data_IF_797695878589
#
_entry.id   IF_797695878589
#
_cell.length_a   1.000
_cell.length_b   1.000
_cell.length_c   1.000
_cell.angle_alpha   90.00
_cell.angle_beta   90.00
_cell.angle_gamma   90.00
#
_symmetry.space_group_name_H-M   'P 1'
#
loop_
_entity.id
_entity.type
_entity.pdbx_description
1 polymer ?
#
# COMPACT_ATOMS: atom_id res chain seq x y z
N UNK A 1 1.02 -18.96 -0.76
CA UNK A 1 1.13 -17.54 -0.69
C UNK A 1 1.78 -16.92 -2.15
N UNK A 2 1.56 -16.25 -2.45
CA UNK A 2 2.43 -15.54 -3.38
C UNK A 2 3.25 -14.24 -3.26
N UNK A 3 4.66 -13.78 -3.55
CA UNK A 3 4.94 -12.84 -3.20
C UNK A 3 5.84 -12.21 -4.31
N UNK A 4 6.07 -11.01 -4.24
CA UNK A 4 7.25 -10.39 -5.22
C UNK A 4 8.66 -10.02 -4.34
N UNK A 5 9.78 -10.92 -5.33
CA UNK A 5 10.61 -10.15 -5.01
C UNK A 5 11.05 -8.85 -5.03
N UNK A 6 12.80 -8.47 -4.50
CA UNK A 6 12.86 -7.14 -4.30
C UNK A 6 12.63 -6.13 -5.79
N UNK A 7 12.41 -4.46 -5.45
CA UNK A 7 12.11 -3.86 -6.81
C UNK A 7 12.90 -3.86 -8.19
N UNK A 8 12.49 -4.05 -8.38
CA UNK A 8 13.25 -3.63 -10.18
C UNK A 8 13.50 -2.75 -10.31
N UNK A 9 15.28 -1.87 -10.27
CA UNK A 9 15.78 -1.17 -10.26
C UNK A 9 15.46 -0.53 -12.16
N UNK A 10 15.60 0.90 -11.99
CA UNK A 10 15.15 1.54 -13.37
C UNK A 10 17.16 1.42 -14.31
N UNK A 11 16.76 1.95 -15.19
CA UNK A 11 17.26 1.95 -16.17
C UNK A 11 18.25 0.79 -16.06
N UNK A 12 17.83 -0.34 -15.89
CA UNK A 12 18.81 -2.03 -15.56
C UNK A 12 19.85 -1.80 -14.76
N UNK A 13 19.74 -1.23 -13.77
CA UNK A 13 20.66 -1.31 -12.97
C UNK A 13 20.06 -2.77 -11.93
N UNK A 14 18.93 -3.66 -11.94
CA UNK A 14 18.37 -4.37 -11.66
C UNK A 14 17.50 -5.34 -12.38
N UNK A 15 18.06 -5.66 -13.31
CA UNK A 15 16.42 -5.92 -14.15
C UNK A 15 15.81 -7.31 -14.18
N UNK A 16 16.55 -8.09 -12.97
CA UNK A 16 15.20 -9.31 -12.66
C UNK A 16 14.92 -8.69 -11.20
N UNK A 17 14.27 -7.73 -10.92
CA UNK A 17 13.17 -7.18 -9.95
C UNK A 17 11.52 -7.84 -10.00
N UNK A 18 11.18 -7.42 -8.88
CA UNK A 18 9.43 -8.11 -9.17
C UNK A 18 8.74 -8.85 -10.07
N UNK A 19 9.86 -9.70 -9.79
CA UNK A 19 9.38 -11.49 -9.90
C UNK A 19 8.51 -11.63 -8.65
N UNK A 20 8.32 -13.26 -9.13
CA UNK A 20 7.00 -13.43 -8.92
C UNK A 20 7.16 -15.20 -8.22
N UNK A 21 7.35 -14.97 -7.02
CA UNK A 21 7.46 -16.78 -6.52
C UNK A 21 5.93 -17.23 -5.72
N UNK A 22 5.63 -18.47 -5.73
CA UNK A 22 4.60 -19.46 -4.64
C UNK A 22 5.88 -19.43 -3.38
N UNK A 23 4.92 -19.48 -2.22
CA UNK A 23 5.91 -20.05 -1.18
C UNK A 23 4.50 -21.50 0.10
N UNK A 24 5.36 -22.14 0.55
CA UNK A 24 4.10 -22.52 1.59
C UNK A 24 4.59 -21.08 2.84
N UNK A 25 3.46 -21.29 3.37
CA UNK A 25 3.26 -21.19 4.80
C UNK A 25 3.54 -22.24 5.84
N UNK A 26 4.67 -22.02 6.67
CA UNK A 26 4.90 -23.05 7.85
C UNK A 26 3.94 -22.47 9.17
N UNK A 27 3.87 -23.75 10.18
CA UNK A 27 3.11 -23.23 10.88
C UNK A 27 3.38 -21.90 12.03
N UNK A 28 2.77 -20.89 11.88
CA UNK A 28 2.99 -20.27 13.09
C UNK A 28 3.99 -20.55 14.62
N UNK A 29 4.67 -19.69 14.98
CA UNK A 29 5.26 -19.40 16.15
C UNK A 29 5.06 -18.30 16.75
N UNK A 30 4.84 -18.62 18.17
CA UNK A 30 5.05 -17.10 18.57
C UNK A 30 6.17 -17.13 19.68
N UNK A 31 7.07 -16.27 18.99
CA UNK A 31 8.53 -15.70 19.20
C UNK A 31 8.94 -14.34 19.24
N UNK A 32 9.81 -13.96 20.05
CA UNK A 32 10.72 -12.40 19.96
C UNK A 32 11.85 -13.02 19.81
N UNK A 33 11.89 -14.20 19.31
CA UNK A 33 13.42 -13.93 19.01
C UNK A 33 13.64 -14.44 17.32
N UNK A 34 14.16 -13.92 16.50
CA UNK A 34 14.20 -14.78 14.73
C UNK A 34 14.79 -16.01 14.65
N UNK A 35 15.51 -16.27 15.39
CA UNK A 35 16.22 -17.59 15.20
C UNK A 35 15.36 -18.75 15.53
N UNK A 36 13.83 -18.21 16.60
CA UNK A 36 12.86 -19.39 16.72
C UNK A 36 12.03 -19.49 15.45
N UNK A 37 11.76 -18.22 14.62
CA UNK A 37 10.97 -18.29 13.42
C UNK A 37 11.38 -19.79 12.52
N UNK A 38 10.25 -19.98 11.78
CA UNK A 38 9.73 -20.68 11.00
C UNK A 38 10.32 -20.28 9.44
N UNK A 39 11.10 -20.89 8.49
CA UNK A 39 11.40 -20.14 7.15
C UNK A 39 10.41 -20.83 6.16
N UNK A 40 9.78 -20.00 5.66
CA UNK A 40 8.55 -20.44 4.26
C UNK A 40 9.83 -21.04 3.28
N UNK A 41 9.15 -21.84 2.27
CA UNK A 41 9.71 -22.54 1.23
C UNK A 41 8.98 -22.36 0.00
N UNK A 42 10.02 -22.46 -1.28
CA UNK A 42 9.45 -21.86 -2.72
C UNK A 42 8.67 -22.95 -2.86
N UNK A 43 7.62 -22.77 -3.22
CA UNK A 43 6.48 -24.25 -4.09
C UNK A 43 6.99 -24.00 -5.96
N UNK A 44 6.90 -22.79 -6.20
CA UNK A 44 7.85 -22.34 -7.04
C UNK A 44 8.58 -21.05 -7.23
N UNK A 45 9.88 -21.58 -7.61
CA UNK A 45 10.81 -20.41 -7.26
C UNK A 45 10.36 -18.76 -8.06
N UNK A 46 10.85 -18.04 -8.14
CA UNK A 46 10.90 -16.54 -8.67
C UNK A 46 10.84 -16.84 -10.04
N UNK A 47 10.05 -16.39 -11.03
CA UNK A 47 9.55 -15.80 -12.60
C UNK A 47 9.33 -14.63 -12.47
N UNK A 48 10.16 -13.87 -13.68
CA UNK A 48 9.45 -12.64 -14.35
C UNK A 48 8.42 -13.33 -15.02
N UNK A 49 6.78 -12.88 -14.28
CA UNK A 49 5.35 -13.10 -14.85
C UNK A 49 5.28 -12.04 -15.81
N UNK A 50 5.83 -10.95 -15.49
CA UNK A 50 5.58 -9.32 -15.93
C UNK A 50 6.34 -9.19 -17.51
N UNK A 51 6.76 -10.44 -17.96
CA UNK A 51 8.19 -10.30 -18.77
C UNK A 51 7.32 -9.40 -19.97
N UNK A 52 7.94 -8.17 -20.65
CA UNK A 52 7.64 -7.35 -21.93
C UNK A 52 6.49 -6.69 -21.41
N UNK A 53 6.20 -6.64 -20.50
CA UNK A 53 4.78 -5.65 -19.76
C UNK A 53 5.86 -4.72 -19.10
N UNK A 54 4.36 -3.44 -18.54
CA UNK A 54 5.13 -2.64 -18.08
C UNK A 54 6.87 -1.67 -18.23
N UNK A 55 6.99 -1.57 -19.19
CA UNK A 55 8.24 -1.28 -19.95
C UNK A 55 8.52 0.03 -19.57
N UNK A 56 7.23 0.87 -19.54
CA UNK A 56 7.28 2.51 -18.97
C UNK A 56 7.54 2.60 -17.54
N UNK A 57 7.47 1.73 -16.82
CA UNK A 57 6.95 1.92 -15.68
C UNK A 57 7.71 1.31 -14.59
N UNK A 58 9.25 1.67 -14.86
CA UNK A 58 10.62 1.16 -13.92
C UNK A 58 10.69 2.25 -13.24
N UNK A 59 10.53 3.60 -12.78
CA UNK A 59 11.32 4.33 -11.87
C UNK A 59 10.68 4.30 -10.44
N UNK A 60 11.16 3.36 -9.87
CA UNK A 60 10.48 2.79 -8.04
C UNK A 60 9.12 2.32 -8.14
N UNK A 61 9.28 0.96 -9.24
CA UNK A 61 8.08 0.48 -9.07
C UNK A 61 7.21 -0.06 -7.77
N UNK A 62 5.68 0.50 -8.22
CA UNK A 62 4.81 -0.27 -6.68
C UNK A 62 3.61 -1.25 -7.18
N UNK A 63 4.64 -2.80 -6.69
CA UNK A 63 3.57 -3.62 -7.04
C UNK A 63 2.87 -4.34 -6.06
N UNK A 64 1.26 -5.00 -6.56
CA UNK A 64 0.59 -5.47 -5.67
C UNK A 64 0.08 -6.79 -6.29
N UNK A 65 0.01 -7.82 -5.68
CA UNK A 65 -0.97 -8.93 -5.95
C UNK A 65 -2.08 -9.50 -5.34
N UNK A 66 -2.82 -9.87 -6.02
CA UNK A 66 -4.33 -10.38 -5.65
C UNK A 66 -4.64 -11.94 -6.41
N UNK A 67 -4.47 -13.01 -5.60
CA UNK A 67 -4.91 -13.96 -5.79
C UNK A 67 -6.20 -14.05 -5.87
N UNK A 68 -7.27 -14.42 -7.07
CA UNK A 68 -8.45 -14.64 -6.97
C UNK A 68 -9.12 -15.64 -7.92
N UNK A 69 -10.02 -16.68 -7.29
CA UNK A 69 -10.69 -17.90 -8.11
C UNK A 69 -12.40 -17.45 -8.46
N UNK A 70 -12.54 -17.14 -9.37
CA UNK A 70 -14.21 -17.26 -9.80
C UNK A 70 -14.67 -18.47 -10.60
N UNK A 71 -15.89 -18.79 -10.78
CA UNK A 71 -16.66 -19.87 -11.80
C UNK A 71 -15.86 -18.84 -13.42
N UNK A 72 -15.76 -17.93 -13.68
CA UNK A 72 -15.74 -17.24 -14.85
C UNK A 72 -14.52 -17.63 -15.40
N UNK A 73 -13.38 -17.28 -14.64
CA UNK A 73 -12.02 -17.04 -15.28
C UNK A 73 -11.28 -18.15 -14.17
N UNK A 74 -11.65 -19.02 -13.95
CA UNK A 74 -10.72 -20.20 -13.01
C UNK A 74 -9.69 -19.11 -11.73
N UNK A 75 -9.11 -19.75 -11.44
CA UNK A 75 -7.79 -19.07 -10.78
C UNK A 75 -6.74 -18.21 -11.36
N UNK A 76 -6.80 -17.19 -10.92
CA UNK A 76 -6.30 -15.58 -11.71
C UNK A 76 -5.03 -14.89 -10.48
N UNK A 77 -3.83 -14.65 -10.47
CA UNK A 77 -3.42 -13.58 -10.12
C UNK A 77 -3.51 -12.15 -10.32
N UNK A 78 -4.17 -11.27 -9.72
CA UNK A 78 -4.72 -10.08 -10.42
C UNK A 78 -2.90 -9.27 -10.00
N UNK A 79 -2.31 -8.30 -10.69
CA UNK A 79 -1.45 -7.65 -10.67
C UNK A 79 -1.57 -6.08 -10.84
N UNK A 80 -0.53 -5.34 -9.61
CA UNK A 80 -1.28 -3.86 -10.01
C UNK A 80 0.62 -3.26 -10.24
N UNK A 81 0.71 -2.46 -11.59
CA UNK A 81 1.89 -1.85 -11.30
C UNK A 81 2.19 -0.47 -11.64
N UNK A 82 2.95 0.26 -10.97
CA UNK A 82 2.97 1.25 -10.80
C UNK A 82 4.34 2.07 -10.83
N UNK A 83 4.75 3.07 -10.91
CA UNK A 83 5.87 3.89 -10.13
C UNK A 83 6.20 4.67 -9.59
N UNK A 84 7.04 5.92 -9.16
CA UNK A 84 7.06 6.80 -8.02
C UNK A 84 6.23 7.75 -9.06
N UNK A 85 6.31 8.31 -10.20
CA UNK A 85 5.95 9.45 -10.58
C UNK A 85 5.04 9.01 -11.84
N UNK A 86 3.65 9.60 -12.10
CA UNK A 86 3.12 9.53 -12.90
C UNK A 86 3.49 9.37 -14.31
N UNK A 87 3.04 9.17 -15.46
CA UNK A 87 3.82 9.29 -16.87
C UNK A 87 3.25 9.98 -17.51
N UNK A 88 3.30 10.71 -18.53
CA UNK A 88 2.89 10.88 -19.30
C UNK A 88 3.20 11.28 -20.71
N UNK A 89 2.76 10.73 -21.46
CA UNK A 89 1.14 10.11 -21.30
C UNK A 89 0.84 9.01 -20.68
N UNK A 90 -0.10 9.29 -19.29
CA UNK A 90 -0.42 7.91 -18.68
C UNK A 90 -0.03 6.24 -19.05
N UNK A 91 -0.02 5.63 -18.47
CA UNK A 91 0.49 4.01 -19.00
C UNK A 91 -0.39 3.17 -18.01
N UNK A 92 -0.80 2.40 -18.60
CA UNK A 92 -1.90 1.26 -17.90
C UNK A 92 -0.94 0.47 -16.81
N UNK A 93 -1.73 0.42 -15.54
CA UNK A 93 -0.86 -0.20 -14.38
C UNK A 93 -1.66 -2.18 -13.65
N UNK A 94 -2.49 -2.37 -14.47
CA UNK A 94 -3.26 -3.18 -14.14
C UNK A 94 -3.12 -4.78 -15.10
N UNK A 95 -3.16 -5.76 -14.93
CA UNK A 95 -2.71 -6.81 -14.99
C UNK A 95 -3.28 -8.51 -14.52
N UNK A 96 -3.05 -9.44 -15.09
CA UNK A 96 -3.57 -10.77 -14.49
C UNK A 96 -2.65 -11.68 -15.10
N UNK A 97 -2.37 -13.12 -14.17
CA UNK A 97 -1.63 -14.21 -15.16
C UNK A 97 -2.58 -15.35 -13.99
N UNK A 98 -2.10 -16.51 -15.22
CA UNK A 98 -2.27 -17.64 -14.12
C UNK A 98 -1.09 -18.10 -13.34
N UNK A 99 -1.49 -18.71 -12.22
CA UNK A 99 -0.78 -19.58 -10.79
C UNK A 99 -0.01 -20.24 -11.23
N UNK A 100 0.42 -20.81 -12.24
CA UNK A 100 1.42 -21.63 -12.55
C UNK A 100 2.69 -20.60 -13.28
N UNK A 101 3.42 -20.05 -12.70
CA UNK A 101 4.77 -19.24 -13.01
C UNK A 101 5.41 -19.46 -14.19
N UNK A 102 5.40 -20.80 -14.58
CA UNK A 102 6.49 -20.99 -15.79
C UNK A 102 5.77 -20.46 -16.93
N UNK A 103 4.40 -20.97 -16.54
CA UNK A 103 3.07 -20.29 -18.24
C UNK A 103 1.90 -19.17 -17.46
N UNK A 104 2.66 -18.39 -16.76
CA UNK A 104 2.05 -17.02 -16.59
C UNK A 104 0.68 -16.62 -17.51
N UNK A 105 0.93 -16.39 -18.84
CA UNK A 105 -0.36 -16.12 -20.17
C UNK A 105 -0.60 -15.26 -19.54
N UNK A 106 0.16 -13.44 -18.91
CA UNK A 106 0.23 -12.27 -18.72
C UNK A 106 -0.86 -12.10 -19.80
N UNK A 107 -1.77 -11.38 -18.85
CA UNK A 107 -3.20 -10.43 -20.08
C UNK A 107 -3.43 -9.36 -19.36
N UNK A 108 -3.82 -8.01 -20.16
CA UNK A 108 -3.74 -6.67 -19.72
C UNK A 108 -2.80 -5.94 -21.08
N UNK A 109 -2.44 -4.79 -20.70
CA UNK A 109 -2.60 -4.39 -19.66
C UNK A 109 -3.85 -3.14 -19.31
N UNK A 110 -4.24 -2.92 -17.86
CA UNK A 110 -5.84 -2.03 -18.15
C UNK A 110 -5.40 -0.77 -17.16
N UNK A 111 -5.99 0.16 -17.59
CA UNK A 111 -5.85 1.27 -16.45
C UNK A 111 -7.63 0.99 -15.57
N UNK A 112 -7.63 1.97 -14.87
CA UNK A 112 -8.64 1.74 -13.71
C UNK A 112 -9.58 3.19 -14.33
N UNK A 113 -10.79 2.58 -14.71
CA UNK A 113 -11.11 4.23 -15.58
C UNK A 113 -10.40 5.18 -15.42
N UNK A 114 -10.40 6.76 -15.09
CA UNK A 114 -9.95 7.72 -15.01
C UNK A 114 -9.27 8.51 -14.16
N UNK A 115 -8.51 7.20 -13.07
CA UNK A 115 -8.03 7.56 -11.95
C UNK A 115 -6.17 7.98 -12.31
N UNK A 116 -5.96 8.68 -11.62
CA UNK A 116 -4.69 8.62 -10.89
C UNK A 116 -3.84 7.60 -11.37
N UNK A 117 -2.58 7.22 -11.71
CA UNK A 117 -1.58 6.45 -11.35
C UNK A 117 -1.28 6.46 -9.55
N UNK A 118 -1.22 7.57 -8.93
CA UNK A 118 -0.97 7.82 -7.59
C UNK A 118 -1.88 7.06 -6.87
N UNK A 119 -3.25 6.77 -7.46
CA UNK A 119 -4.20 5.96 -6.49
C UNK A 119 -4.46 4.79 -6.77
N UNK A 120 -3.95 4.20 -7.51
CA UNK A 120 -4.34 2.64 -8.19
C UNK A 120 -3.70 1.78 -7.70
N UNK A 121 -2.24 1.58 -7.52
CA UNK A 121 -1.42 0.59 -7.90
C UNK A 121 -0.33 0.04 -6.22
N UNK A 122 -1.08 0.42 -5.57
CA UNK A 122 -0.23 0.39 -3.85
C UNK A 122 -0.64 -1.10 -3.51
N UNK A 123 -2.25 -1.45 -3.81
CA UNK A 123 -2.35 -2.99 -3.27
C UNK A 123 -3.41 -3.09 -3.68
N UNK A 124 -3.75 -4.50 -3.62
CA UNK A 124 -5.24 -5.04 -3.92
C UNK A 124 -5.76 -5.84 -2.64
N UNK A 125 -7.59 -6.00 -3.43
CA UNK A 125 -7.79 -7.00 -2.44
C UNK A 125 -8.87 -7.40 -2.83
N UNK A 126 -9.69 -8.77 -2.42
CA UNK A 126 -10.79 -9.38 -3.49
C UNK A 126 -11.90 -9.01 -2.14
N UNK A 127 -13.13 -8.31 -2.79
CA UNK A 127 -13.80 -7.91 -2.07
C UNK A 127 -15.63 -9.18 -2.27
N UNK A 128 -16.20 -9.10 -0.95
CA UNK A 128 -16.66 -10.55 -0.89
C UNK A 128 -18.18 -10.10 -2.12
N UNK A 129 -18.45 -11.26 -2.94
CA UNK A 129 -19.16 -10.98 -4.02
C UNK A 129 -20.39 -11.25 -4.05
N UNK A 130 -21.21 -11.41 -2.82
CA UNK A 130 -22.56 -10.47 -2.60
C UNK A 130 -22.54 -9.49 -2.13
N UNK A 131 -21.60 -8.67 -1.33
CA UNK A 131 -21.35 -7.42 -1.03
C UNK A 131 -21.18 -6.49 -2.62
N UNK A 132 -20.19 -7.11 -3.49
CA UNK A 132 -20.24 -6.52 -4.67
C UNK A 132 -21.26 -6.23 -5.49
N UNK A 133 -21.93 -7.55 -5.80
CA UNK A 133 -23.08 -7.65 -6.39
C UNK A 133 -23.96 -6.19 -6.20
N UNK A 134 -24.49 -6.57 -4.55
CA UNK A 134 -25.12 -5.56 -4.32
C UNK A 134 -24.88 -3.97 -4.56
N UNK A 135 -23.75 -3.22 -4.77
CA UNK A 135 -23.09 -2.14 -4.11
C UNK A 135 -22.24 -1.95 -5.27
N UNK A 136 -21.45 -2.79 -6.09
CA UNK A 136 -20.36 -2.28 -7.30
C UNK A 136 -20.93 -2.76 -8.27
N UNK A 137 -21.90 -3.41 -8.68
CA UNK A 137 -22.42 -4.47 -10.01
C UNK A 137 -21.95 -5.46 -10.53
N UNK A 138 -20.55 -6.25 -9.64
CA UNK A 138 -20.48 -7.77 -9.24
C UNK A 138 -18.67 -6.78 -9.41
N UNK A 139 -18.37 -6.03 -9.34
CA UNK A 139 -16.83 -5.73 -9.20
C UNK A 139 -16.23 -6.23 -8.04
N UNK A 140 -15.95 -7.08 -7.62
CA UNK A 140 -15.51 -7.90 -6.51
C UNK A 140 -13.78 -8.20 -6.29
N UNK A 141 -13.25 -7.12 -7.34
CA UNK A 141 -11.85 -6.97 -6.93
C UNK A 141 -11.57 -5.30 -6.21
N UNK A 142 -10.71 -5.09 -5.46
CA UNK A 142 -10.09 -3.83 -5.05
C UNK A 142 -8.73 -3.40 -5.34
N UNK A 143 -8.83 -2.15 -5.85
CA UNK A 143 -7.05 -1.89 -5.75
C UNK A 143 -7.28 -0.39 -5.44
N UNK A 144 -5.91 -0.14 -4.75
CA UNK A 144 -6.07 1.87 -4.61
C UNK A 144 -4.45 1.60 -4.48
N UNK A 145 -3.96 3.29 -3.89
CA UNK A 145 -2.72 3.38 -3.55
C UNK A 145 -2.95 4.51 -2.59
N UNK A 146 -1.49 4.38 -1.74
CA UNK A 146 -0.84 5.35 -0.81
C UNK A 146 0.41 6.07 -1.67
N UNK A 147 0.33 7.28 -1.75
CA UNK A 147 1.64 8.25 -2.09
C UNK A 147 1.98 8.92 -0.87
N UNK A 148 2.53 9.44 -0.54
CA UNK A 148 3.01 10.37 0.53
C UNK A 148 3.14 11.73 -0.29
N UNK A 149 3.34 12.84 0.62
CA UNK A 149 3.09 14.38 0.62
C UNK A 149 1.23 14.39 -0.25
N UNK A 150 0.89 13.12 0.08
CA UNK A 150 -1.19 13.62 -0.27
C UNK A 150 -1.12 13.33 -1.52
N UNK A 151 -0.51 13.04 -2.52
CA UNK A 151 -0.25 12.78 -4.13
C UNK A 151 -1.61 12.01 -4.74
N UNK A 152 -1.75 10.66 -4.02
CA UNK A 152 -3.03 9.97 -4.55
C UNK A 152 -4.49 10.11 -3.46
N UNK A 153 -4.16 11.27 -2.73
CA UNK A 153 -5.13 11.80 -1.83
C UNK A 153 -4.32 11.46 -0.44
N UNK A 154 -5.29 12.22 0.39
CA UNK A 154 -5.09 12.71 1.96
C UNK A 154 -5.54 11.42 3.05
N UNK A 155 -5.45 10.52 2.45
CA UNK A 155 -5.49 9.03 2.81
C UNK A 155 -5.77 8.05 2.10
N UNK A 156 -6.00 6.60 2.43
CA UNK A 156 -5.93 5.71 1.26
C UNK A 156 -7.56 5.72 0.38
N UNK A 157 -6.92 4.96 -0.72
CA UNK A 157 -7.64 5.26 -1.60
C UNK A 157 -8.57 3.84 -2.10
N UNK A 158 -9.59 3.50 -2.82
CA UNK A 158 -10.18 2.47 -2.95
C UNK A 158 -10.95 2.38 -3.99
N UNK A 159 -10.79 1.80 -4.80
CA UNK A 159 -11.84 1.59 -6.40
C UNK A 159 -12.53 -0.28 -6.67
N UNK A 160 -12.88 -0.07 -6.89
CA UNK A 160 -13.65 -2.11 -7.20
C UNK A 160 -14.20 -1.82 -8.63
N UNK A 161 -13.02 -3.17 -9.19
CA UNK A 161 -13.02 -3.20 -10.84
C UNK A 161 -13.42 -4.58 -10.77
N UNK A 162 -13.36 -4.90 -12.28
CA UNK A 162 -13.64 -6.39 -12.58
C UNK A 162 -13.00 -5.86 -14.45
N UNK A 163 -11.75 -6.78 -14.56
CA UNK A 163 -11.31 -6.56 -15.80
C UNK A 163 -11.47 -7.94 -16.68
N UNK A 164 -12.71 -8.85 -16.56
CA UNK A 164 -13.44 -9.31 -17.55
C UNK A 164 -14.60 -9.35 -17.41
N UNK A 165 -15.25 -9.92 -18.63
CA UNK A 165 -16.92 -10.27 -19.01
C UNK A 165 -17.59 -11.11 -18.63
N UNK A 166 -18.75 -11.19 -18.45
CA UNK A 166 -19.18 -12.57 -17.53
C UNK A 166 -18.91 -13.67 -17.85
N UNK A 167 -18.52 -13.49 -19.21
CA UNK A 167 -18.27 -14.95 -20.00
C UNK A 167 -16.74 -15.37 -19.00
N UNK A 168 -15.76 -14.21 -18.85
CA UNK A 168 -14.72 -14.88 -18.07
C UNK A 168 -13.53 -14.04 -18.96
N UNK A 169 -13.97 -13.71 -20.33
CA UNK A 169 -12.44 -12.93 -21.19
C UNK A 169 -12.66 -11.80 -20.82
N UNK A 170 -11.20 -11.65 -20.61
CA UNK A 170 -10.18 -10.71 -20.34
C UNK A 170 -11.03 -9.69 -21.18
N UNK A 171 -11.21 -8.23 -20.78
CA UNK A 171 -11.01 -6.98 -21.54
C UNK A 171 -9.59 -6.75 -22.18
N UNK A 172 -9.58 -6.29 -23.36
CA UNK A 172 -8.74 -5.87 -24.54
C UNK A 172 -7.98 -5.32 -23.88
N UNK A 173 -6.63 -5.34 -24.16
CA UNK A 173 -5.25 -4.36 -23.27
C UNK A 173 -5.46 -2.76 -24.20
N UNK A 174 -4.96 -1.81 -23.13
CA UNK A 174 -5.11 -0.59 -23.03
C UNK A 174 -6.65 -0.26 -22.84
N UNK A 175 -7.56 -1.19 -22.56
CA UNK A 175 -9.16 -0.39 -22.09
C UNK A 175 -9.20 -0.01 -20.47
N UNK A 176 -9.60 1.36 -20.38
CA UNK A 176 -10.16 1.97 -19.20
C UNK A 176 -11.71 0.92 -18.37
N UNK A 177 -11.12 0.38 -17.55
CA UNK A 177 -11.71 -0.57 -16.79
C UNK A 177 -12.71 -0.07 -16.58
N UNK A 178 -14.01 -0.05 -16.41
CA UNK A 178 -15.30 0.94 -15.88
C UNK A 178 -14.99 0.07 -14.12
N UNK A 179 -14.99 1.23 -13.29
CA UNK A 179 -14.69 1.49 -11.79
C UNK A 179 -16.02 2.27 -11.00
N UNK A 180 -15.62 1.50 -9.38
CA UNK A 180 -16.62 2.42 -8.57
C UNK A 180 -15.78 2.86 -7.66
N UNK A 181 -15.49 4.22 -7.28
CA UNK A 181 -14.85 4.82 -6.16
C UNK A 181 -15.62 4.43 -4.70
N UNK A 182 -14.59 3.75 -3.93
CA UNK A 182 -15.50 3.31 -2.56
C UNK A 182 -14.90 4.28 -1.72
N UNK A 183 -13.77 4.13 -1.84
CA UNK A 183 -12.58 6.19 -1.05
C UNK A 183 -11.85 6.73 -1.96
N UNK A 184 -12.25 7.97 -1.45
CA UNK A 184 -11.33 8.84 -2.35
C UNK A 184 -11.18 9.94 -1.71
N UNK A 185 -10.41 10.23 -0.43
CA UNK A 185 -9.96 11.67 -0.01
C UNK A 185 -8.95 13.20 -1.00
N UNK A 186 -9.00 13.88 -0.60
CA UNK A 186 -8.87 14.91 -1.39
C UNK A 186 -7.02 15.06 -1.33
N UNK A 187 -7.02 15.33 -2.55
CA UNK A 187 -5.67 15.11 -3.17
C UNK A 187 -4.71 16.89 -3.07
N UNK A 188 -3.66 16.58 -2.33
CA UNK A 188 -2.81 17.74 -2.29
C UNK A 188 -2.22 18.54 -3.72
N UNK A 189 -2.63 17.77 -4.87
CA UNK A 189 -1.94 18.50 -5.99
C UNK A 189 -3.17 19.17 -6.32
N UNK A 190 -4.22 19.53 -5.75
CA UNK A 190 -5.49 20.05 -5.76
C UNK A 190 -5.69 21.23 -4.68
N UNK A 191 -5.35 21.16 -3.80
CA UNK A 191 -5.50 21.99 -2.68
C UNK A 191 -3.92 21.47 -1.23
N UNK A 192 -3.66 22.74 -0.93
CA UNK A 192 -2.69 22.88 0.21
C UNK A 192 -3.27 22.69 1.36
N UNK A 193 -4.44 22.64 1.42
CA UNK A 193 -5.49 22.70 3.23
C UNK A 193 -5.20 20.93 3.04
N UNK A 194 -5.13 21.15 4.29
CA UNK A 194 -5.27 19.73 5.52
C UNK A 194 -7.09 19.39 5.18
N UNK A 195 -7.68 19.32 4.18
CA UNK A 195 -9.33 19.10 4.73
C UNK A 195 -9.98 17.69 3.73
N UNK A 196 -11.07 17.42 3.75
CA UNK A 196 -11.51 15.89 3.42
C UNK A 196 -10.12 15.32 3.07
N UNK A 197 -9.82 15.00 4.45
CA UNK A 197 -8.33 14.12 4.81
C UNK A 197 -9.24 12.93 5.59
N UNK A 198 -8.33 11.87 5.74
CA UNK A 198 -8.43 10.82 6.43
C UNK A 198 -8.30 11.70 8.26
N UNK A 199 -8.70 11.58 9.55
CA UNK A 199 -8.31 11.97 10.83
C UNK A 199 -6.92 12.05 11.09
N UNK A 200 -6.43 12.62 11.60
CA UNK A 200 -4.80 13.00 11.79
C UNK A 200 -3.94 12.73 10.71
N UNK A 201 -4.38 12.60 9.46
CA UNK A 201 -3.52 13.02 8.03
C UNK A 201 -2.36 13.28 8.23
N UNK A 202 -1.12 12.94 8.13
CA UNK A 202 -0.01 13.72 7.90
C UNK A 202 0.73 13.34 6.45
N UNK A 203 1.54 13.88 5.91
CA UNK A 203 1.79 13.69 4.36
C UNK A 203 2.90 12.47 4.45
N UNK A 204 3.49 12.52 5.50
CA UNK A 204 4.41 10.92 5.35
C UNK A 204 3.51 10.14 6.15
N UNK A 205 2.39 9.72 5.74
CA UNK A 205 1.64 8.20 6.47
C UNK A 205 1.77 7.40 5.05
N UNK A 206 1.93 5.91 5.25
CA UNK A 206 1.83 5.23 4.14
C UNK A 206 0.88 4.22 4.58
N UNK A 207 0.50 3.55 3.73
CA UNK A 207 -0.69 2.46 3.50
C UNK A 207 -0.23 1.83 2.78
N UNK A 208 -0.03 0.44 2.65
CA UNK A 208 1.19 -0.42 1.65
C UNK A 208 0.13 -1.52 1.80
N UNK A 209 -1.04 -1.72 2.32
CA UNK A 209 -1.90 -3.05 2.58
C UNK A 209 -3.33 -3.30 2.61
N UNK A 210 -3.90 -3.80 1.87
CA UNK A 210 -5.46 -3.57 2.12
C UNK A 210 -5.80 -5.30 1.91
N UNK A 211 -7.22 -5.55 3.01
CA UNK A 211 -7.49 -6.41 2.84
C UNK A 211 -9.30 -6.14 3.52
N UNK A 212 -10.07 -7.13 2.62
CA UNK A 212 -11.77 -7.26 3.64
C UNK A 212 -11.81 -8.69 3.82
N UNK A 213 -11.71 -8.36 5.56
CA UNK A 213 -12.22 -9.51 6.51
C UNK A 213 -13.25 -9.64 6.84
N UNK A 214 -13.95 -11.03 6.45
CA UNK A 214 -15.17 -11.40 7.17
C UNK A 214 -14.52 -12.76 8.62
N UNK A 215 -15.49 -11.93 9.82
CA UNK A 215 -15.43 -13.34 10.33
C UNK A 215 -16.39 -14.73 10.22
N UNK A 216 -16.70 -15.57 10.74
CA UNK A 216 -17.72 -16.69 10.65
C UNK A 216 -18.81 -15.78 11.12
N UNK A 217 -18.92 -15.15 11.87
CA UNK A 217 -20.72 -14.73 12.30
C UNK A 217 -20.83 -13.82 11.21
N UNK A 218 -20.39 -13.30 10.06
CA UNK A 218 -20.91 -12.59 9.11
C UNK A 218 -20.47 -10.99 9.34
N UNK A 219 -19.88 -10.49 10.42
CA UNK A 219 -19.21 -8.75 11.24
C UNK A 219 -18.32 -8.99 9.74
N UNK A 220 -18.03 -8.09 8.81
CA UNK A 220 -17.21 -7.59 8.06
C UNK A 220 -16.58 -6.11 8.06
N UNK A 221 -15.13 -5.97 8.10
CA UNK A 221 -14.66 -4.69 7.35
C UNK A 221 -13.41 -4.23 6.74
N UNK A 222 -13.33 -3.69 5.76
CA UNK A 222 -12.29 -3.07 5.01
C UNK A 222 -11.07 -2.40 5.82
N UNK A 223 -9.95 -3.32 5.92
CA UNK A 223 -8.65 -3.09 6.38
C UNK A 223 -7.70 -2.34 5.99
N UNK A 224 -6.84 -0.94 6.27
CA UNK A 224 -6.16 -0.78 5.83
C UNK A 224 -5.16 -0.75 6.72
N UNK A 225 -3.58 -1.39 6.65
CA UNK A 225 -2.26 -1.43 7.17
C UNK A 225 -0.93 -0.55 6.60
N UNK A 226 -0.44 -0.40 7.32
CA UNK A 226 0.63 0.75 7.50
C UNK A 226 1.58 1.00 7.83
N UNK A 227 2.36 2.84 7.96
CA UNK A 227 3.54 3.01 8.57
C UNK A 227 2.69 3.95 8.87
N UNK A 228 1.81 4.78 9.57
CA UNK A 228 0.64 5.92 10.18
C UNK A 228 2.32 6.96 10.14
N UNK A 229 2.05 7.96 9.74
CA UNK A 229 2.54 9.48 10.50
C UNK A 229 1.81 9.84 12.12
N UNK A 230 2.37 9.97 13.04
CA UNK A 230 1.66 10.32 14.48
C UNK A 230 2.24 11.35 15.32
N UNK A 231 3.43 11.61 14.78
CA UNK A 231 4.30 12.69 15.02
C UNK A 231 3.88 14.19 15.57
N UNK A 232 4.25 15.34 16.49
CA UNK A 232 4.09 16.48 16.75
C UNK A 232 4.21 17.09 15.53
N UNK A 233 5.49 16.60 15.09
CA UNK A 233 5.87 17.38 13.32
C UNK A 233 6.02 16.63 12.58
N UNK A 234 5.56 17.02 11.00
CA UNK A 234 5.80 16.46 10.05
C UNK A 234 6.60 17.26 8.83
N UNK A 235 7.25 17.06 8.14
CA UNK A 235 8.30 17.88 7.12
C UNK A 235 8.51 16.95 5.64
N UNK A 236 8.92 17.74 4.76
CA UNK A 236 9.49 16.96 3.54
C UNK A 236 11.49 18.12 3.80
N UNK A 237 12.52 17.03 3.86
CA UNK A 237 13.45 17.16 3.59
C UNK A 237 14.35 15.85 4.09
N UNK A 238 15.19 16.10 5.53
CA UNK A 238 16.07 15.16 6.16
C UNK A 238 15.53 14.89 7.32
N UNK A 239 15.59 13.86 7.86
CA UNK A 239 16.61 13.33 9.34
C UNK A 239 17.71 14.24 10.00
N UNK A 240 16.93 14.57 11.12
CA UNK A 240 17.86 15.80 11.97
C UNK A 240 18.60 15.08 12.56
N UNK A 241 19.94 15.94 12.89
CA UNK A 241 21.32 14.40 13.49
C UNK A 241 21.57 14.59 14.84
N UNK A 242 20.49 15.75 15.54
CA UNK A 242 20.43 15.70 17.15
C UNK A 242 18.82 15.02 17.53
N UNK A 243 18.41 14.68 16.88
CA UNK A 243 17.27 13.74 16.78
C UNK A 243 15.81 14.10 16.17
N UNK A 244 14.75 13.03 16.92
CA UNK A 244 13.24 13.50 15.58
C UNK A 244 12.90 14.45 16.08
N UNK A 245 12.92 14.69 17.37
CA UNK A 245 11.93 16.00 18.14
C UNK A 245 12.05 17.29 16.93
N UNK A 246 13.07 17.58 15.89
CA UNK A 246 13.76 18.62 14.97
C UNK A 246 13.31 18.72 13.74
N UNK A 247 12.54 18.96 13.25
CA UNK A 247 12.27 19.45 11.62
C UNK A 247 14.35 19.78 10.80
N UNK A 248 14.36 19.20 9.77
CA UNK A 248 15.57 19.45 9.08
C UNK A 248 14.53 19.73 7.76
N UNK A 249 14.20 20.58 6.97
CA UNK A 249 13.37 20.87 5.74
C UNK A 249 14.82 20.97 4.91
N UNK A 250 14.02 20.48 3.38
CA UNK A 250 15.35 21.13 2.27
C UNK A 250 15.05 22.68 2.00
N UNK A 251 15.93 23.29 2.23
CA UNK A 251 15.78 24.38 1.81
C UNK A 251 15.35 25.18 0.54
N UNK A 252 15.64 24.61 -0.38
CA UNK A 252 15.13 24.75 -1.83
C UNK A 252 13.91 24.68 -2.00
N UNK A 253 12.83 24.01 -1.48
CA UNK A 253 11.55 24.00 -0.92
C UNK A 253 10.71 24.52 -0.37
N UNK A 254 11.83 25.62 0.49
CA UNK A 254 10.87 26.76 1.47
C UNK A 254 10.32 27.53 0.83
N UNK A 255 9.05 28.10 0.80
CA UNK A 255 8.19 29.01 -0.16
C UNK A 255 7.85 28.05 -1.24
N UNK A 256 7.87 27.14 -1.99
CA UNK A 256 7.56 26.66 -2.94
C UNK A 256 5.69 25.79 -2.48
N UNK A 257 5.89 25.44 -0.94
CA UNK A 257 4.59 25.11 -0.79
C UNK A 257 4.99 24.39 0.98
N UNK A 258 3.66 24.43 1.69
CA UNK A 258 4.11 23.97 2.75
C UNK A 258 5.02 23.18 3.25
N UNK A 259 6.21 23.21 3.69
CA UNK A 259 7.53 22.15 3.69
C UNK A 259 7.23 21.67 5.19
N UNK A 260 6.86 22.29 6.12
CA UNK A 260 6.43 21.78 7.38
C UNK A 260 5.39 21.75 7.75
N UNK A 261 4.55 20.77 8.80
CA UNK A 261 3.28 21.29 9.73
C UNK A 261 3.34 20.75 11.04
N UNK A 262 2.63 20.67 11.97
CA UNK A 262 2.16 20.37 13.16
C UNK A 262 1.50 19.57 12.84
N UNK A 263 0.70 18.66 13.84
CA UNK A 263 -0.27 17.60 13.61
C UNK A 263 -1.13 17.91 13.77
N UNK A 264 -1.61 19.18 13.83
CA UNK A 264 -2.96 19.64 13.68
C UNK A 264 -3.33 20.02 12.17
N UNK A 265 -1.99 20.23 11.27
CA UNK A 265 -1.87 20.18 9.63
C UNK A 265 -1.61 22.24 9.34
N UNK A 266 -1.34 22.78 10.63
CA UNK A 266 -0.71 23.97 10.53
C UNK A 266 0.39 23.94 10.00
N UNK A 267 1.07 25.06 9.27
CA UNK A 267 2.48 25.21 8.78
C UNK A 267 3.32 25.62 10.09
N UNK A 268 4.62 25.18 10.03
CA UNK A 268 5.21 25.05 11.68
C UNK A 268 5.62 26.32 11.60
N UNK A 269 6.74 26.95 12.86
CA UNK A 269 6.85 27.99 13.02
C UNK A 269 8.02 28.11 12.28
N UNK A 270 8.65 29.63 11.74
CA UNK A 270 9.74 29.65 10.81
C UNK A 270 11.16 29.71 11.45
N UNK A 271 11.03 29.88 12.59
CA UNK A 271 12.25 28.76 13.14
C UNK A 271 12.48 27.38 12.61
N UNK A 272 11.50 26.59 12.63
CA UNK A 272 11.79 25.78 12.06
C UNK A 272 12.01 25.60 10.40
N UNK A 273 11.76 26.32 9.75
CA UNK A 273 11.95 26.48 7.95
C UNK A 273 13.50 26.51 8.11
N UNK A 274 14.58 25.50 8.24
CA UNK A 274 15.56 25.66 8.23
C UNK A 274 15.95 24.25 7.83
N UNK A 275 17.07 24.20 6.78
CA UNK A 275 17.87 23.12 6.55
C UNK A 275 18.86 23.13 7.35
N UNK A 276 19.46 22.00 8.34
CA UNK A 276 19.77 21.21 9.34
C UNK A 276 21.48 21.18 9.19
N UNK A 277 22.45 21.70 9.53
CA UNK A 277 23.57 21.30 9.25
C UNK A 277 24.04 19.88 9.70
N UNK A 278 24.56 18.69 8.61
CA UNK A 278 25.22 17.25 9.14
C UNK A 278 23.63 16.29 9.12
N UNK A 279 22.92 17.05 7.83
CA UNK A 279 21.81 15.86 7.38
C UNK A 279 22.79 14.81 7.22
N UNK A 280 21.90 13.91 6.59
CA UNK A 280 22.37 12.74 5.65
C UNK A 280 21.62 13.24 4.03
N UNK A 281 22.40 12.51 3.18
CA UNK A 281 21.79 12.24 1.51
C UNK A 281 20.12 12.38 1.06
N UNK A 282 19.95 11.32 2.06
CA UNK A 282 18.44 10.67 1.89
C UNK A 282 17.37 11.46 2.24
N UNK A 283 16.68 11.84 0.84
CA UNK A 283 15.39 12.87 1.47
C UNK A 283 14.21 12.69 1.04
N UNK A 284 13.00 13.12 2.06
CA UNK A 284 11.87 12.41 1.86
C UNK A 284 10.62 13.22 2.80
N UNK A 285 9.43 12.55 3.01
CA UNK A 285 8.84 13.17 3.75
C UNK A 285 9.30 12.74 5.52
N UNK A 286 9.05 13.29 6.33
CA UNK A 286 9.62 12.67 7.71
C UNK A 286 8.89 13.27 9.02
N UNK A 287 8.54 12.43 10.10
CA UNK A 287 7.47 13.04 11.21
C UNK A 287 8.67 12.82 12.10
N UNK A 288 7.85 13.20 13.41
CA UNK A 288 8.73 13.03 14.44
C UNK A 288 8.42 11.99 15.20
N UNK A 289 7.73 11.38 14.22
CA UNK A 289 7.23 9.72 15.23
C UNK A 289 6.17 8.98 13.99
N UNK A 290 6.57 7.89 13.73
CA UNK A 290 5.92 7.07 13.21
C UNK A 290 5.18 5.21 13.59
N UNK A 291 4.33 4.88 13.77
CA UNK A 291 3.63 3.79 14.58
C UNK A 291 3.07 2.57 12.95
N UNK A 292 3.29 1.42 13.21
CA UNK A 292 2.48 0.74 12.23
C UNK A 292 1.10 0.79 13.04
N UNK A 293 0.18 0.94 12.11
CA UNK A 293 -1.65 0.53 12.24
C UNK A 293 -2.16 -0.24 11.14
N UNK A 294 -3.39 -0.70 11.92
CA UNK A 294 -4.52 -0.92 10.75
C UNK A 294 -5.22 0.02 11.17
N UNK A 295 -6.10 -0.07 10.48
CA UNK A 295 -7.14 1.27 10.62
C UNK A 295 -8.41 0.46 9.48
N UNK A 296 -9.32 0.46 10.39
CA UNK A 296 -10.85 -0.51 9.79
C UNK A 296 -11.86 0.74 9.71
N UNK A 297 -12.10 0.09 8.06
CA UNK A 297 -13.81 0.86 7.69
C UNK A 297 -14.80 0.11 7.40
N UNK A 298 -16.12 0.51 7.94
CA UNK A 298 -17.00 -0.18 7.78
C UNK A 298 -17.11 -0.27 6.42
N UNK A 299 -17.79 -1.53 5.96
CA UNK A 299 -18.44 -1.66 4.69
C UNK A 299 -20.02 -0.83 4.09
N UNK A 300 -20.55 -0.82 5.38
CA UNK A 300 -21.64 0.39 4.85
C UNK A 300 -21.68 1.52 4.47
N UNK A 301 -20.26 1.93 5.03
CA UNK A 301 -20.40 3.65 4.70
C UNK A 301 -19.46 3.51 3.01
N UNK A 302 -18.58 2.47 2.97
CA UNK A 302 -18.15 2.04 1.34
C UNK A 302 -19.33 1.88 0.85
N UNK A 303 -20.79 0.98 1.06
CA UNK A 303 -21.75 0.89 0.06
C UNK A 303 -22.40 2.19 -0.04
N UNK A 304 -22.55 3.32 1.09
CA UNK A 304 -23.04 3.88 0.98
C UNK A 304 -22.27 5.07 0.06
N UNK A 305 -21.23 5.19 -0.17
CA UNK A 305 -20.25 5.97 -1.35
C UNK A 305 -20.29 5.16 -2.78
N UNK A 306 -20.71 4.20 -2.56
CA UNK A 306 -20.97 3.54 -4.19
C UNK A 306 -22.71 3.98 -4.45
N UNK A 307 -23.47 4.34 -3.79
CA UNK A 307 -24.74 4.57 -3.78
C UNK A 307 -25.01 5.98 -4.28
N UNK A 308 -23.75 6.62 -3.94
CA UNK A 308 -23.75 8.36 -4.18
C UNK A 308 -24.41 9.11 -2.70
N UNK A 309 -24.39 8.29 -1.77
CA UNK A 309 -25.30 8.71 -1.03
C UNK A 309 -23.92 9.12 0.56
N UNK A 310 -22.66 9.00 0.06
CA UNK A 310 -21.64 9.97 0.96
C UNK A 310 -20.58 10.25 -0.19
N UNK A 311 -20.10 10.92 0.40
CA UNK A 311 -19.10 11.75 -0.72
C UNK A 311 -18.02 10.47 -0.52
N UNK A 312 -17.10 10.08 -1.48
CA UNK A 312 -15.86 9.29 -1.14
C UNK A 312 -14.57 9.49 -0.09
N UNK A 313 -14.61 10.92 0.23
CA UNK A 313 -13.78 11.52 1.31
C UNK A 313 -14.16 11.11 3.04
N UNK A 314 -15.91 11.27 2.85
CA UNK A 314 -16.46 11.05 4.04
C UNK A 314 -15.90 9.81 5.23
N UNK A 315 -16.04 8.76 4.43
CA UNK A 315 -16.06 7.33 5.18
C UNK A 315 -14.67 7.60 6.19
N UNK A 316 -14.59 7.33 7.38
CA UNK A 316 -13.48 7.65 8.55
C UNK A 316 -13.51 5.50 9.12
N UNK A 317 -12.29 5.19 9.35
CA UNK A 317 -11.82 4.42 10.20
C UNK A 317 -12.84 4.13 11.45
N UNK A 318 -13.36 3.65 11.87
CA UNK A 318 -14.38 3.11 13.16
C UNK A 318 -13.54 2.82 14.03
N UNK A 319 -12.39 1.98 14.02
CA UNK A 319 -10.89 1.26 14.62
C UNK A 319 -9.67 1.49 14.07
N UNK A 320 -8.97 1.75 15.06
CA UNK A 320 -7.57 1.91 14.49
C UNK A 320 -6.85 0.41 16.10
N UNK A 321 -5.70 0.02 15.12
CA UNK A 321 -4.45 -0.54 16.19
C UNK A 321 -3.47 -0.78 15.97
N UNK A 322 -3.04 0.10 17.10
CA UNK A 322 -1.43 -0.03 17.35
C UNK A 322 -1.08 -1.47 16.90
N UNK A 323 0.35 -1.48 16.38
CA UNK A 323 1.02 -3.34 16.28
C UNK A 323 2.45 -2.96 16.25
N UNK A 324 2.92 -1.76 16.44
CA UNK A 324 4.43 -1.46 16.87
C UNK A 324 4.90 -2.52 18.00
N UNK A 325 5.07 -2.83 19.12
CA UNK A 325 4.77 -3.87 20.05
C UNK A 325 5.23 -5.15 19.54
N UNK A 326 4.32 -5.71 18.24
CA UNK A 326 4.39 -6.90 17.37
C UNK A 326 5.34 -6.82 16.67
N UNK A 327 6.48 -5.83 16.86
CA UNK A 327 6.95 -6.46 15.95
C UNK A 327 8.71 -6.08 16.11
N UNK A 328 9.48 -6.69 15.02
CA UNK A 328 10.97 -6.61 15.65
C UNK A 328 11.88 -4.91 15.52
N UNK A 329 11.36 -4.70 14.25
CA UNK A 329 11.31 -3.23 14.41
C UNK A 329 13.39 -2.67 13.70
N UNK A 330 13.64 -3.76 12.79
CA UNK A 330 14.73 -3.68 12.18
C UNK A 330 16.05 -3.38 13.08
N UNK A 331 16.08 -4.66 13.72
CA UNK A 331 17.16 -5.18 14.94
C UNK A 331 18.16 -4.86 14.08
N UNK A 332 18.93 -5.22 13.39
CA UNK A 332 20.35 -4.84 12.54
C UNK A 332 20.49 -3.27 12.34
N UNK A 333 19.55 -2.99 12.20
CA UNK A 333 19.89 -0.75 12.24
C UNK A 333 20.09 -0.98 10.41
N UNK A 334 19.47 -1.67 9.52
CA UNK A 334 19.96 -1.56 8.04
C UNK A 334 19.52 -0.25 7.92
N UNK A 335 19.88 0.18 6.72
CA UNK A 335 19.75 1.31 6.23
C UNK A 335 19.04 2.76 6.91
N UNK A 336 20.07 3.33 8.06
CA UNK A 336 18.93 3.78 8.97
C UNK A 336 19.11 5.52 8.45
N UNK A 337 19.57 5.91 7.12
CA UNK A 337 19.49 6.73 6.17
C UNK A 337 18.02 6.97 6.07
N UNK A 338 17.64 6.35 4.95
CA UNK A 338 16.54 5.73 4.04
C UNK A 338 15.49 5.58 5.22
N UNK A 339 15.43 4.58 5.73
CA UNK A 339 14.60 4.16 6.68
C UNK A 339 14.50 4.90 8.09
N UNK A 340 15.12 5.10 8.85
CA UNK A 340 15.08 6.21 9.78
C UNK A 340 14.93 4.85 10.95
N UNK A 341 15.17 5.50 12.17
CA UNK A 341 15.93 4.37 13.92
C UNK A 341 14.70 4.95 14.50
N UNK A 342 14.22 4.16 15.51
CA UNK A 342 13.69 4.70 16.74
C UNK A 342 12.24 4.94 16.53
N UNK A 343 12.01 5.82 16.84
CA UNK A 343 10.70 6.79 16.53
C UNK A 343 10.35 7.03 15.18
N UNK A 344 11.43 7.36 14.17
CA UNK A 344 11.45 8.02 13.15
C UNK A 344 11.45 6.54 11.67
N UNK A 345 11.44 5.84 12.38
CA UNK A 345 11.46 4.34 11.45
C UNK A 345 10.16 4.43 11.00
N UNK A 346 10.42 4.75 9.41
CA UNK A 346 9.49 4.45 8.31
C UNK A 346 9.28 2.85 7.80
N UNK A 347 8.69 2.79 6.75
CA UNK A 347 8.36 1.24 5.90
C UNK A 347 8.48 -0.16 7.19
N UNK A 348 7.75 0.12 8.35
CA UNK A 348 8.04 -0.90 8.82
C UNK A 348 7.18 -2.01 8.55
N UNK A 349 5.99 -2.11 8.07
CA UNK A 349 5.24 -2.87 7.43
C UNK A 349 4.85 -2.58 5.51
N UNK A 350 4.73 -4.07 5.27
CA UNK A 350 4.32 -4.05 3.62
C UNK A 350 2.83 -5.04 3.37
N UNK A 351 2.70 -5.60 2.60
CA UNK A 351 1.49 -5.75 1.74
C UNK A 351 0.81 -6.84 2.88
N UNK A 352 -0.32 -7.36 2.80
CA UNK A 352 -1.12 -7.90 4.01
C UNK A 352 -1.89 -8.71 3.05
N UNK A 353 -2.42 -9.95 3.62
CA UNK A 353 -3.81 -10.50 2.38
C UNK A 353 -4.15 -11.80 3.98
N UNK A 354 -5.02 -12.54 3.37
CA UNK A 354 -6.61 -12.57 4.27
C UNK A 354 -6.65 -14.54 4.19
N UNK A 355 -6.72 -15.30 4.70
CA UNK A 355 -6.71 -16.55 4.70
C UNK A 355 -8.70 -16.95 5.37
N UNK A 356 -9.38 -16.58 4.24
CA UNK A 356 -10.65 -16.27 4.81
C UNK A 356 -11.46 -17.68 5.84
N UNK A 357 -10.93 -18.89 5.21
CA UNK A 357 -11.33 -19.90 5.25
C UNK A 357 -10.88 -20.45 7.06
N UNK A 358 -9.38 -20.10 7.22
CA UNK A 358 -9.12 -20.39 8.68
C UNK A 358 -8.81 -18.97 8.87
N UNK A 359 -9.57 -17.82 8.79
CA UNK A 359 -9.58 -16.39 9.38
C UNK A 359 -8.53 -16.27 10.11
N UNK A 360 -7.42 -16.31 9.04
CA UNK A 360 -5.67 -15.38 9.44
C UNK A 360 -5.46 -14.98 8.87
N UNK A 361 -4.67 -13.79 9.27
CA UNK A 361 -4.33 -12.31 8.81
C UNK A 361 -2.86 -12.35 8.58
N UNK A 362 -2.40 -12.16 7.33
CA UNK A 362 -0.74 -12.00 7.41
C UNK A 362 -0.18 -11.22 7.07
N UNK A 363 0.81 -10.22 7.22
CA UNK A 363 1.39 -9.36 7.01
C UNK A 363 2.86 -9.25 7.08
N UNK A 364 3.74 -8.39 6.52
CA UNK A 364 5.30 -8.40 5.96
C UNK A 364 5.29 -7.31 7.12
N UNK A 365 6.56 -7.68 7.98
CA UNK A 365 7.49 -6.93 8.73
C UNK A 365 8.22 -6.83 7.65
N UNK A 366 8.93 -5.65 7.28
CA UNK A 366 9.67 -5.61 6.62
C UNK A 366 11.22 -4.96 7.04
N UNK A 367 12.69 -5.68 6.72
CA UNK A 367 14.13 -5.34 7.23
C UNK A 367 14.13 -5.87 8.64
N UNK A 368 13.03 -7.02 8.87
CA UNK A 368 12.93 -7.42 10.49
C UNK A 368 14.03 -8.56 10.55
N UNK A 369 14.62 -9.57 9.49
CA UNK A 369 15.84 -10.29 9.59
C UNK A 369 16.89 -10.00 8.10
N UNK A 370 17.60 -8.57 8.51
CA UNK A 370 18.29 -8.14 7.37
C UNK A 370 17.27 -7.93 6.70
N UNK A 371 17.66 -7.88 5.25
CA UNK A 371 16.92 -7.79 3.96
C UNK A 371 15.51 -8.65 3.99
N UNK A 372 15.34 -9.66 4.65
CA UNK A 372 14.34 -10.58 4.80
C UNK A 372 12.86 -10.22 5.45
N UNK A 373 11.81 -10.20 4.86
CA UNK A 373 10.51 -10.19 5.87
C UNK A 373 10.54 -10.96 7.11
N UNK A 374 9.77 -10.38 7.59
CA UNK A 374 8.95 -11.65 8.46
C UNK A 374 7.71 -11.55 8.40
N UNK A 375 7.29 -12.69 8.27
CA UNK A 375 5.76 -12.90 8.25
C UNK A 375 4.67 -12.62 9.33
N UNK A 376 3.88 -11.37 9.74
CA UNK A 376 2.98 -12.23 10.86
C UNK A 376 1.95 -12.33 10.32
N UNK A 377 1.31 -12.99 11.81
CA UNK A 377 0.25 -13.59 11.59
C UNK A 377 -0.97 -13.57 12.90
N UNK A 378 -1.97 -12.57 12.80
CA UNK A 378 -2.89 -12.47 13.32
C UNK A 378 -4.14 -13.75 13.41
N UNK A 379 -5.37 -14.23 13.92
CA UNK A 379 -6.54 -14.72 13.86
C UNK A 379 -7.14 -13.32 13.98
N UNK A 380 -8.31 -13.46 13.02
CA UNK A 380 -9.09 -12.46 13.10
C UNK A 380 -10.56 -13.84 13.55
N UNK A 381 -10.89 -12.93 14.90
CA UNK A 381 -11.93 -13.37 16.11
C UNK A 381 -13.33 -12.31 15.93
N UNK A 382 -14.40 -12.87 17.07
CA UNK A 382 -15.82 -12.47 16.84
C UNK A 382 -15.38 -11.09 17.50
#
# INVERSE_FOLDING_TARGET
MFISGHDRLAYGELPDGNQVAEIDIPKPVKSKNLGDLPVAKFRQGFQDVAKGFFKDLDEIPRVALQYYDTPATGPKIHLAWGQHMQPDPPAASHAWFNPDLKKPGTTGTWFIGAQSLYSVNGYMLEIPIEWADKNTGGRSLGTGRYKDGGWSGMGPALFAYRPWEDTGAPAPPGTRLSEKVLLLYQNSQNSDKIEHCLKGYQHPDEWEGAAWIETKTGKSAVLFAGTKSTGAKYWYGYIHPQGPAYPCVDQAFVGQFPVCRSADGKPCPVADLRECAGHQSYRGWWSTRFDAQFILYDPTDLARVAQGRLASWEPQPYAVLDIDESLFLNPDNLEPEMLGTADQRRYRIGEITVDRGNGLLYILELFADQARPVVHVWKVRQ
#
